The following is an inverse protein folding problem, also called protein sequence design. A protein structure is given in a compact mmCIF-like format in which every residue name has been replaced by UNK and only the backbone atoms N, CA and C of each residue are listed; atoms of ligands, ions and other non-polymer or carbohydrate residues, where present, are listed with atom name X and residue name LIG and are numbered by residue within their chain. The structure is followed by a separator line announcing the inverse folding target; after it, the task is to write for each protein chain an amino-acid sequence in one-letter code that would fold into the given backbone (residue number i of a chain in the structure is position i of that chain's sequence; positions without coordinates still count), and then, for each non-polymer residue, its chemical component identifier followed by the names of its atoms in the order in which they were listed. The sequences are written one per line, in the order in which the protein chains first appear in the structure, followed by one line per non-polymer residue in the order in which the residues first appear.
data_IF_463685650255
#
_entry.id   IF_463685650255
#
_cell.length_a   1.000
_cell.length_b   1.000
_cell.length_c   1.000
_cell.angle_alpha   90.00
_cell.angle_beta   90.00
_cell.angle_gamma   90.00
#
_symmetry.space_group_name_H-M   'P 1'
#
loop_
_entity.id
_entity.type
_entity.pdbx_description
1 polymer ?
#
# COMPACT_ATOMS: atom_id res chain seq x y z
N UNK A 1 2.87 27.71 -5.64
CA UNK A 1 2.94 26.82 -4.67
C UNK A 1 4.70 27.32 -3.81
N UNK A 2 4.96 27.46 -2.71
CA UNK A 2 6.10 27.89 -2.59
C UNK A 2 6.43 26.26 -1.23
N UNK A 3 7.02 26.36 -1.64
CA UNK A 3 7.74 24.91 -0.90
C UNK A 3 8.63 25.60 0.26
N UNK A 4 8.37 25.73 1.33
CA UNK A 4 9.15 25.81 2.71
C UNK A 4 9.68 24.98 3.12
N UNK A 5 10.67 24.71 2.58
CA UNK A 5 11.92 23.43 3.02
C UNK A 5 13.11 24.09 2.64
N UNK A 6 13.78 25.19 2.87
CA UNK A 6 15.48 24.92 3.64
C UNK A 6 15.95 26.20 4.24
N UNK A 7 16.57 26.09 5.40
CA UNK A 7 16.88 27.17 5.84
C UNK A 7 17.99 27.50 5.29
N UNK A 8 17.92 29.31 5.83
CA UNK A 8 18.19 30.45 5.00
C UNK A 8 19.88 30.99 4.40
N UNK A 9 20.11 30.08 4.32
CA UNK A 9 21.48 29.64 3.30
C UNK A 9 21.50 29.17 2.41
N UNK A 10 20.59 28.25 1.83
CA UNK A 10 21.19 28.03 0.24
C UNK A 10 19.72 28.83 -0.72
N UNK A 11 19.23 29.48 -0.31
CA UNK A 11 18.11 29.65 -1.44
C UNK A 11 18.06 30.16 -2.57
N UNK A 12 19.63 30.24 -3.23
CA UNK A 12 20.05 30.15 -4.98
C UNK A 12 19.91 28.61 -5.34
N UNK A 13 20.47 28.12 -4.35
CA UNK A 13 21.28 26.57 -5.17
C UNK A 13 20.50 25.88 -5.89
N UNK A 14 18.95 25.35 -4.95
CA UNK A 14 18.04 24.76 -5.37
C UNK A 14 17.21 25.02 -6.31
N UNK A 15 16.65 26.00 -6.82
CA UNK A 15 16.06 26.46 -7.70
C UNK A 15 16.04 25.99 -9.03
N UNK A 16 17.76 25.85 -9.21
CA UNK A 16 17.89 25.56 -10.99
C UNK A 16 17.84 24.03 -10.82
N UNK A 17 17.38 23.27 -9.80
CA UNK A 17 17.30 21.55 -9.93
C UNK A 17 15.94 21.22 -10.27
N UNK A 18 15.96 20.31 -11.22
CA UNK A 18 14.77 19.65 -11.66
C UNK A 18 14.30 19.27 -10.17
N UNK A 19 12.66 19.00 -10.49
CA UNK A 19 11.88 18.07 -9.77
C UNK A 19 12.53 16.63 -8.76
N UNK A 20 13.05 16.18 -9.58
CA UNK A 20 13.73 14.86 -9.13
C UNK A 20 14.94 15.06 -8.59
N UNK A 21 15.70 16.44 -8.70
CA UNK A 21 16.92 16.66 -7.95
C UNK A 21 16.46 16.88 -6.89
N UNK A 22 15.53 17.50 -6.86
CA UNK A 22 15.14 18.17 -5.58
C UNK A 22 14.85 17.03 -4.63
N UNK A 23 14.08 16.03 -5.25
CA UNK A 23 13.45 15.36 -4.08
C UNK A 23 14.19 14.13 -3.36
N UNK A 24 15.19 13.47 -4.28
CA UNK A 24 16.78 12.87 -4.17
C UNK A 24 17.40 13.34 -3.27
N UNK A 25 17.92 14.64 -3.39
CA UNK A 25 18.56 15.65 -2.14
C UNK A 25 17.92 15.38 -1.23
N UNK A 26 16.87 15.51 -1.48
CA UNK A 26 16.35 16.19 0.00
C UNK A 26 16.36 15.06 0.99
N UNK A 27 15.51 13.47 0.14
CA UNK A 27 15.76 12.33 1.00
C UNK A 27 17.12 11.65 0.96
N UNK A 28 18.41 11.84 0.52
CA UNK A 28 20.02 12.03 0.44
C UNK A 28 20.44 13.06 1.98
N UNK A 29 20.10 13.90 2.16
CA UNK A 29 20.18 14.74 3.75
C UNK A 29 18.78 14.35 4.54
N UNK A 30 18.30 13.19 4.53
CA UNK A 30 17.19 12.95 5.18
C UNK A 30 16.48 13.85 6.08
N UNK A 31 15.98 14.66 4.88
CA UNK A 31 14.91 15.40 5.33
C UNK A 31 13.47 15.08 5.53
N UNK A 32 12.55 15.45 5.96
CA UNK A 32 11.16 15.38 6.33
C UNK A 32 10.71 16.30 5.16
N UNK A 33 9.65 15.82 3.88
CA UNK A 33 9.05 16.20 2.83
C UNK A 33 7.72 16.54 3.06
N UNK A 34 7.20 16.74 4.16
CA UNK A 34 5.50 17.18 4.66
C UNK A 34 5.03 17.93 3.70
N UNK A 35 3.88 17.31 2.77
CA UNK A 35 3.24 18.24 1.86
C UNK A 35 3.59 18.72 0.58
N UNK A 36 4.60 18.14 0.85
CA UNK A 36 5.60 17.64 -0.84
C UNK A 36 4.73 17.83 -1.95
N UNK A 37 4.90 18.73 -3.36
CA UNK A 37 4.16 18.35 -4.47
C UNK A 37 5.43 18.24 -5.66
N UNK A 38 5.23 16.80 -5.74
CA UNK A 38 5.81 15.96 -6.77
C UNK A 38 5.32 15.68 -8.16
N UNK A 39 3.79 16.61 -8.42
CA UNK A 39 2.81 16.05 -9.61
C UNK A 39 3.45 16.14 -10.97
N UNK A 40 3.47 15.01 -11.65
CA UNK A 40 4.00 14.78 -13.11
C UNK A 40 5.56 14.15 -12.81
N UNK A 41 6.51 14.51 -11.53
CA UNK A 41 7.32 13.83 -12.17
C UNK A 41 7.99 13.24 -12.40
N UNK A 42 9.24 12.68 -12.93
CA UNK A 42 9.76 11.38 -13.73
C UNK A 42 10.67 11.06 -12.64
N UNK A 43 10.22 9.82 -11.50
CA UNK A 43 11.44 9.35 -10.81
C UNK A 43 11.42 7.93 -10.83
N UNK A 44 11.43 7.50 -12.42
CA UNK A 44 11.36 6.24 -13.33
C UNK A 44 13.26 5.56 -12.42
N UNK A 45 12.78 4.37 -11.71
CA UNK A 45 14.16 3.67 -11.26
C UNK A 45 14.33 4.22 -10.30
N UNK A 46 13.97 5.83 -9.73
CA UNK A 46 14.90 6.12 -8.35
C UNK A 46 14.53 5.34 -7.26
N UNK A 47 16.00 5.58 -6.23
CA UNK A 47 16.02 4.92 -4.85
C UNK A 47 15.60 6.31 -3.92
N UNK A 48 14.10 5.74 -3.41
CA UNK A 48 13.61 6.53 -2.11
C UNK A 48 13.28 5.97 -1.16
N UNK A 49 14.50 5.08 -0.78
CA UNK A 49 14.03 4.22 0.17
C UNK A 49 14.44 4.81 2.12
N UNK A 50 13.40 4.17 2.76
CA UNK A 50 13.57 5.35 4.00
C UNK A 50 13.31 6.13 4.11
N UNK A 51 12.75 7.19 2.65
CA UNK A 51 12.46 8.15 2.51
C UNK A 51 11.34 8.94 3.51
N UNK A 52 10.76 10.33 4.11
CA UNK A 52 10.25 10.87 5.15
C UNK A 52 9.43 11.68 3.98
N UNK A 53 8.18 10.77 3.67
CA UNK A 53 7.68 11.92 2.14
C UNK A 53 5.94 11.79 2.87
N UNK A 54 5.63 12.50 4.44
CA UNK A 54 4.36 12.47 4.82
C UNK A 54 3.50 13.71 3.89
N UNK A 55 1.92 13.01 3.67
CA UNK A 55 1.15 13.86 2.77
C UNK A 55 1.64 14.50 1.53
N UNK A 56 3.02 13.49 0.59
CA UNK A 56 3.61 13.98 -0.26
C UNK A 56 2.36 14.01 -1.48
N UNK A 57 2.45 15.26 -2.33
CA UNK A 57 1.41 14.53 -3.88
C UNK A 57 2.70 14.17 -4.55
N UNK A 58 2.56 13.08 -5.56
CA UNK A 58 2.67 12.23 -6.52
C UNK A 58 1.68 11.94 -7.47
N UNK A 59 1.07 13.14 -7.59
CA UNK A 59 0.03 12.69 -8.21
C UNK A 59 0.01 12.95 -10.09
N UNK A 60 0.15 12.05 -11.03
CA UNK A 60 0.26 11.68 -12.08
C UNK A 60 2.28 11.57 -12.54
N UNK A 61 2.51 11.45 -11.03
CA UNK A 61 4.25 10.66 -11.52
C UNK A 61 4.13 9.44 -11.96
N UNK A 62 5.57 9.46 -12.65
CA UNK A 62 6.17 8.31 -12.92
C UNK A 62 6.72 7.49 -11.76
N UNK A 63 6.54 6.92 -11.25
CA UNK A 63 7.10 5.85 -10.33
C UNK A 63 7.41 4.43 -11.15
N UNK A 64 7.29 4.09 -12.03
CA UNK A 64 8.20 2.74 -12.53
C UNK A 64 8.91 2.06 -11.97
N UNK A 65 9.32 1.51 -11.36
CA UNK A 65 10.40 0.47 -10.88
C UNK A 65 10.95 1.48 -9.68
N UNK A 66 9.97 2.05 -9.08
CA UNK A 66 10.73 3.14 -8.00
C UNK A 66 11.18 2.00 -6.50
N UNK A 67 12.17 2.23 -5.80
CA UNK A 67 12.08 2.02 -4.29
C UNK A 67 11.82 2.68 -3.59
N UNK A 68 11.06 2.03 -3.10
CA UNK A 68 10.30 2.95 -1.77
C UNK A 68 10.26 2.45 -0.46
N UNK A 69 10.82 1.39 -0.04
CA UNK A 69 10.96 0.66 0.44
C UNK A 69 11.53 0.99 2.38
N UNK A 70 10.39 0.62 3.32
CA UNK A 70 10.45 1.47 4.48
C UNK A 70 10.51 2.96 4.72
N UNK A 71 9.59 3.47 3.59
CA UNK A 71 9.58 5.08 3.48
C UNK A 71 8.16 5.82 4.46
N UNK A 72 8.01 6.55 4.57
CA UNK A 72 6.99 6.95 5.26
C UNK A 72 6.22 7.68 4.49
N UNK A 73 4.74 7.43 3.78
CA UNK A 73 4.36 7.89 2.80
C UNK A 73 2.52 8.10 3.45
N UNK A 74 2.60 8.46 4.37
CA UNK A 74 1.17 8.12 5.29
C UNK A 74 0.64 9.69 5.03
N UNK A 75 -0.64 9.54 4.35
CA UNK A 75 -1.35 10.54 3.66
C UNK A 75 -1.35 11.24 2.21
N UNK A 76 0.10 10.23 2.06
CA UNK A 76 0.63 10.59 0.53
C UNK A 76 -0.57 10.37 -0.51
N UNK A 77 -0.64 11.42 -1.95
CA UNK A 77 -1.56 11.32 -3.12
C UNK A 77 -0.77 10.63 -4.08
N UNK A 78 -1.05 9.63 -4.70
CA UNK A 78 -0.80 8.81 -5.72
C UNK A 78 -1.72 8.66 -6.58
N UNK A 79 -2.37 9.11 -6.56
CA UNK A 79 -3.37 9.13 -7.90
C UNK A 79 -3.27 9.49 -8.78
N UNK A 80 -3.49 8.80 -9.99
CA UNK A 80 -3.18 8.53 -11.42
C UNK A 80 -1.59 8.22 -11.46
N UNK A 81 -0.73 7.90 -10.64
CA UNK A 81 0.59 7.60 -10.67
C UNK A 81 1.19 6.40 -11.49
N UNK A 82 2.37 6.31 -12.11
CA UNK A 82 2.56 4.58 -12.64
C UNK A 82 3.57 4.05 -11.35
N UNK A 83 3.06 2.92 -10.93
CA UNK A 83 3.94 2.06 -9.87
C UNK A 83 3.80 1.08 -10.02
N UNK A 84 3.81 0.78 -12.07
CA UNK A 84 4.47 -0.40 -12.23
C UNK A 84 5.72 -0.78 -11.59
N UNK A 85 6.05 -2.16 -11.28
CA UNK A 85 7.42 -2.68 -10.68
C UNK A 85 7.59 -1.51 -9.07
N UNK A 86 7.00 -1.20 -8.96
CA UNK A 86 7.62 -0.02 -7.74
C UNK A 86 7.52 -0.95 -6.25
N UNK A 87 8.17 -0.77 -5.56
CA UNK A 87 8.53 -1.88 -4.38
C UNK A 87 8.06 -0.83 -2.64
N UNK A 88 7.32 -0.73 -2.59
CA UNK A 88 7.16 -0.62 -1.03
C UNK A 88 6.43 -1.48 0.26
N UNK A 89 7.71 -2.71 -0.25
CA UNK A 89 8.08 -2.97 1.18
C UNK A 89 8.27 -2.46 2.72
N UNK A 90 7.88 -2.62 3.44
CA UNK A 90 7.36 -2.32 4.72
C UNK A 90 7.48 -0.95 4.72
N UNK A 91 6.74 -0.40 3.66
CA UNK A 91 6.24 1.18 3.91
C UNK A 91 4.93 1.59 4.76
N UNK A 92 4.60 2.90 5.44
CA UNK A 92 3.99 3.23 6.00
C UNK A 92 3.34 4.48 4.76
N UNK A 93 2.09 3.13 4.55
CA UNK A 93 0.97 3.78 3.54
C UNK A 93 -0.55 4.36 3.79
N UNK A 94 -0.39 4.70 5.15
CA UNK A 94 -1.79 4.97 6.13
C UNK A 94 -2.09 5.74 5.44
N UNK A 95 -3.50 6.01 5.02
CA UNK A 95 -4.31 6.82 4.36
C UNK A 95 -4.07 7.12 3.60
N UNK A 96 -3.26 6.83 2.70
CA UNK A 96 -2.56 7.25 1.11
C UNK A 96 -3.76 7.14 0.18
N UNK A 97 -3.82 7.76 -0.65
CA UNK A 97 -4.37 7.87 -2.30
C UNK A 97 -4.04 7.10 -3.40
N UNK A 98 -4.80 5.92 -4.14
CA UNK A 98 -4.31 5.44 -5.14
C UNK A 98 -5.71 5.72 -6.18
N UNK A 99 -6.59 6.61 -6.23
CA UNK A 99 -7.02 6.48 -7.61
C UNK A 99 -6.32 6.61 -8.81
N UNK A 100 -7.21 5.71 -9.72
CA UNK A 100 -6.53 5.59 -11.01
C UNK A 100 -5.49 5.33 -10.92
N UNK A 101 -4.74 4.89 -10.04
CA UNK A 101 -3.12 4.28 -10.03
C UNK A 101 -2.74 3.33 -10.92
N UNK A 102 -1.99 3.06 -11.43
CA UNK A 102 -1.25 1.60 -12.26
C UNK A 102 -0.58 1.40 -11.00
N UNK A 103 -1.16 -0.24 -10.61
CA UNK A 103 -0.05 -0.83 -9.35
C UNK A 103 0.31 -2.22 -10.28
N UNK A 104 0.52 -2.44 -11.04
CA UNK A 104 1.14 -3.44 -12.10
C UNK A 104 2.48 -4.26 -11.94
N UNK A 105 2.60 -5.31 -11.02
CA UNK A 105 3.30 -5.92 -10.44
C UNK A 105 4.28 -4.95 -9.27
N UNK A 106 3.15 -4.11 -8.59
CA UNK A 106 3.81 -3.33 -7.04
C UNK A 106 4.34 -4.14 -6.03
N UNK A 107 5.01 -3.91 -5.14
CA UNK A 107 5.57 -5.00 -4.04
C UNK A 107 4.82 -3.85 -2.69
N UNK A 108 3.59 -4.63 -2.31
CA UNK A 108 2.96 -3.83 -0.94
C UNK A 108 3.59 -4.75 0.21
N UNK A 109 4.40 -5.86 -0.06
CA UNK A 109 4.54 -6.93 1.22
C UNK A 109 5.33 -5.96 2.06
N UNK A 110 4.46 -6.63 3.01
CA UNK A 110 4.47 -5.80 4.69
C UNK A 110 4.26 -4.50 5.11
N UNK A 111 3.72 -3.55 3.93
CA UNK A 111 3.31 -2.36 4.09
C UNK A 111 2.21 -2.01 5.13
N UNK A 112 2.03 -0.93 5.47
CA UNK A 112 1.10 -0.52 6.75
C UNK A 112 -0.16 0.65 5.29
N UNK A 113 -1.43 -0.40 5.25
CA UNK A 113 -2.43 -0.36 4.05
C UNK A 113 -4.00 0.60 4.59
N UNK A 114 -3.82 0.77 6.41
CA UNK A 114 -4.72 1.27 6.91
C UNK A 114 -5.31 2.52 6.42
N UNK A 115 -6.75 2.07 6.17
CA UNK A 115 -7.10 3.33 5.61
C UNK A 115 -7.02 3.99 4.12
N UNK A 116 -6.05 3.07 3.22
CA UNK A 116 -5.79 3.56 1.82
C UNK A 116 -6.89 3.66 0.73
N UNK A 117 -7.38 4.47 0.52
CA UNK A 117 -8.28 4.68 -0.88
C UNK A 117 -7.86 4.35 -1.82
N UNK A 118 -9.01 4.05 -3.29
CA UNK A 118 -8.61 4.39 -4.59
C UNK A 118 -8.16 2.76 -5.08
N UNK A 119 -7.63 1.97 -4.47
CA UNK A 119 -7.32 0.80 -5.02
C UNK A 119 -8.37 -0.08 -5.06
N UNK A 120 -9.14 0.17 -6.37
CA UNK A 120 -9.98 -0.54 -6.98
C UNK A 120 -9.82 -2.60 -6.77
N UNK A 121 -10.01 -3.06 -6.12
CA UNK A 121 -9.93 -4.63 -6.51
C UNK A 121 -10.07 -4.71 -7.98
N UNK A 122 -8.87 -5.00 -8.94
CA UNK A 122 -9.12 -5.73 -10.00
C UNK A 122 -8.89 -7.35 -9.52
N UNK A 123 -10.32 -7.73 -9.54
CA UNK A 123 -10.75 -9.09 -9.12
C UNK A 123 -11.15 -9.18 -10.58
N UNK A 124 -10.14 -9.43 -11.45
CA UNK A 124 -11.01 -10.01 -12.80
C UNK A 124 -11.46 -11.11 -13.05
N UNK A 125 -12.60 -10.93 -12.81
CA UNK A 125 -13.85 -12.46 -13.29
C UNK A 125 -13.33 -13.20 -14.30
N UNK A 126 -12.02 -13.91 -13.47
CA UNK A 126 -11.65 -14.93 -14.19
C UNK A 126 -12.89 -15.89 -13.67
N UNK A 127 -13.75 -16.35 -14.79
CA UNK A 127 -14.41 -17.07 -15.34
C UNK A 127 -14.27 -18.99 -15.02
N UNK A 128 -14.74 -19.20 -13.69
CA UNK A 128 -14.46 -20.50 -13.05
C UNK A 128 -16.25 -20.91 -13.20
N UNK A 129 -16.78 -21.52 -13.98
CA UNK A 129 -17.89 -22.18 -13.98
C UNK A 129 -18.28 -23.08 -12.69
N UNK A 130 -19.06 -23.03 -11.90
CA UNK A 130 -19.46 -24.07 -11.27
C UNK A 130 -19.79 -24.95 -12.18
N UNK A 131 -19.46 -26.51 -11.37
CA UNK A 131 -20.17 -27.61 -12.09
C UNK A 131 -21.04 -28.02 -10.56
N UNK A 132 -22.83 -27.83 -11.33
CA UNK A 132 -23.59 -29.04 -10.81
C UNK A 132 -23.64 -28.99 -9.18
N UNK A 133 -25.00 -29.23 -9.12
CA UNK A 133 -25.64 -29.40 -8.06
C UNK A 133 -25.37 -30.59 -7.13
N UNK A 134 -25.58 -31.12 -6.17
CA UNK A 134 -26.20 -32.17 -5.33
C UNK A 134 -26.75 -31.75 -4.52
N UNK A 135 -28.49 -32.22 -4.41
CA UNK A 135 -29.60 -32.57 -3.04
C UNK A 135 -29.02 -32.51 -1.83
N UNK A 136 -29.45 -31.33 -1.15
CA UNK A 136 -29.63 -31.56 0.28
C UNK A 136 -30.49 -32.70 0.54
N UNK A 137 -30.41 -34.25 1.79
CA UNK A 137 -30.99 -34.95 2.50
C UNK A 137 -30.69 -35.01 3.97
N UNK A 138 -31.72 -34.59 4.88
CA UNK A 138 -31.76 -34.34 6.06
C UNK A 138 -31.63 -35.42 6.51
N UNK A 139 -31.29 -35.24 7.89
CA UNK A 139 -31.40 -36.05 9.39
C UNK A 139 -30.77 -37.17 9.93
N UNK A 140 -29.90 -37.21 11.18
CA UNK A 140 -29.53 -38.10 11.55
C UNK A 140 -28.80 -37.66 13.09
N UNK A 141 -28.83 -37.03 14.15
CA UNK A 141 -28.44 -36.85 15.01
C UNK A 141 -27.26 -37.18 15.81
N UNK A 142 -25.77 -36.43 16.49
CA UNK A 142 -25.00 -37.00 17.55
C UNK A 142 -24.75 -35.95 18.33
N UNK A 143 -24.69 -36.16 20.07
CA UNK A 143 -24.55 -34.96 20.94
C UNK A 143 -23.22 -34.74 21.22
N UNK A 144 -23.19 -33.93 21.91
CA UNK A 144 -21.64 -33.39 22.22
C UNK A 144 -21.05 -32.33 21.85
N UNK A 145 -20.55 -31.05 22.13
CA UNK A 145 -19.50 -30.41 21.74
C UNK A 145 -19.97 -29.75 21.05
N UNK A 146 -20.19 -27.94 22.26
CA UNK A 146 -20.25 -26.89 22.31
C UNK A 146 -18.49 -26.54 22.53
N UNK A 147 -18.15 -26.11 20.51
CA UNK A 147 -17.26 -25.93 20.23
C UNK A 147 -16.86 -24.81 19.23
N UNK A 148 -17.57 -23.45 19.48
CA UNK A 148 -17.49 -22.31 18.83
C UNK A 148 -16.24 -21.54 19.00
N UNK A 149 -15.17 -22.44 17.61
CA UNK A 149 -14.07 -22.00 17.40
C UNK A 149 -14.14 -21.20 16.43
N UNK A 150 -14.54 -20.11 16.23
CA UNK A 150 -14.82 -19.06 15.07
C UNK A 150 -13.79 -17.70 15.32
N UNK A 151 -12.69 -18.49 14.95
CA UNK A 151 -11.16 -17.28 14.87
C UNK A 151 -11.84 -16.29 14.15
N UNK A 152 -12.59 -15.27 14.20
CA UNK A 152 -12.95 -14.18 13.41
C UNK A 152 -11.40 -13.91 13.06
N UNK A 153 -11.38 -13.12 12.11
CA UNK A 153 -10.13 -12.25 11.57
C UNK A 153 -10.70 -10.63 12.50
N UNK A 154 -10.15 -10.44 13.23
CA UNK A 154 -10.33 -9.03 13.14
C UNK A 154 -10.35 -7.73 12.64
N UNK A 155 -9.80 -7.77 11.17
CA UNK A 155 -9.43 -6.94 10.24
C UNK A 155 -10.73 -7.10 9.34
N UNK A 156 -11.35 -8.22 9.35
CA UNK A 156 -12.16 -8.73 8.05
C UNK A 156 -13.55 -9.57 8.39
N UNK A 157 -13.79 -9.55 9.40
CA UNK A 157 -15.15 -10.29 10.16
C UNK A 157 -15.55 -11.61 9.37
N UNK A 158 -13.92 -12.61 8.36
CA UNK A 158 -14.91 -13.43 7.82
C UNK A 158 -14.23 -14.54 8.69
N UNK A 159 -14.84 -15.70 8.52
CA UNK A 159 -14.57 -17.30 8.67
C UNK A 159 -13.26 -17.71 8.53
N UNK A 160 -12.68 -18.51 9.18
CA UNK A 160 -11.16 -18.78 9.14
C UNK A 160 -11.23 -20.71 9.16
N UNK A 161 -10.48 -21.31 7.88
CA UNK A 161 -10.61 -22.49 7.77
C UNK A 161 -9.30 -23.16 8.82
N UNK A 162 -10.13 -24.02 9.41
CA UNK A 162 -9.32 -24.63 11.03
C UNK A 162 -7.90 -25.32 10.52
N UNK A 163 -6.86 -25.11 9.54
CA UNK A 163 -5.54 -25.01 9.48
C UNK A 163 -4.56 -24.42 8.36
N UNK A 164 -5.33 -23.01 8.68
CA UNK A 164 -4.34 -21.96 8.30
C UNK A 164 -4.10 -20.90 9.34
N UNK A 165 -2.73 -20.89 9.60
CA UNK A 165 -2.00 -19.89 10.20
C UNK A 165 -1.77 -18.20 9.59
N UNK A 166 -2.74 -18.33 9.04
CA UNK A 166 -3.02 -16.55 8.17
C UNK A 166 -4.46 -16.58 7.60
N UNK A 167 -4.77 -15.36 7.40
CA UNK A 167 -6.28 -15.40 7.01
C UNK A 167 -6.47 -15.40 5.74
N UNK A 168 -7.32 -16.19 4.70
CA UNK A 168 -7.43 -16.59 3.42
C UNK A 168 -7.95 -14.99 2.79
N UNK A 169 -8.50 -14.00 3.81
CA UNK A 169 -8.84 -12.68 2.96
C UNK A 169 -8.18 -11.59 2.83
N UNK A 170 -6.96 -11.80 3.90
CA UNK A 170 -6.13 -10.77 3.79
C UNK A 170 -4.69 -10.74 3.61
N UNK A 171 -4.71 -12.13 3.83
CA UNK A 171 -3.33 -12.61 4.48
C UNK A 171 -2.45 -12.40 5.56
N UNK A 172 -2.84 -12.11 6.38
CA UNK A 172 -2.33 -11.61 7.84
C UNK A 172 -2.56 -12.77 8.14
N UNK A 173 -1.51 -12.63 9.40
CA UNK A 173 -0.64 -14.47 10.30
C UNK A 173 -2.13 -13.80 11.31
N UNK A 174 -2.55 -14.55 11.99
CA UNK A 174 -3.46 -14.85 12.95
C UNK A 174 -2.31 -15.09 13.93
N UNK A 175 -2.69 -13.52 15.04
CA UNK A 175 -1.48 -13.35 16.17
C UNK A 175 -2.23 -14.29 17.16
N UNK A 176 -0.82 -15.24 17.37
CA UNK A 176 -1.11 -15.76 18.61
C UNK A 176 -1.28 -15.19 19.81
N UNK A 177 -2.53 -14.72 20.11
CA UNK A 177 -2.81 -14.08 21.56
C UNK A 177 -2.43 -15.45 22.53
N UNK A 178 -1.38 -15.62 23.35
CA UNK A 178 -1.13 -15.94 24.87
C UNK A 178 -1.95 -15.36 25.79
#
# INVERSE_FOLDING_TARGET
MRWSIVTREKEESVLSLSAREQIEVAVRAGQELVGANFAGVDLTAANLDGANLPRVSFVEADLTNVSLRFATLTGADLSRANLTDANFFGADLRFARFSDAILSRTDLGSADLLGVQGMSSGADDEGHMSPGGHEEIHAGGHQSGSLDNSRTCSKCAGIVSDDANFCQKCGNPLGHNL
#
